data_IF_211974028399
#
_entry.id   IF_211974028399
#
_cell.length_a   1.000
_cell.length_b   1.000
_cell.length_c   1.000
_cell.angle_alpha   90.00
_cell.angle_beta   90.00
_cell.angle_gamma   90.00
#
_symmetry.space_group_name_H-M   'P 1'
#
loop_
_entity.id
_entity.type
_entity.pdbx_description
1 polymer ?
#
# COMPACT_ATOMS: atom_id res chain seq x y z
N UNK A 1 -14.25 1.21 16.73
CA UNK A 1 -12.88 1.14 16.33
C UNK A 1 -12.37 1.03 14.57
N UNK A 2 -11.05 1.07 14.40
CA UNK A 2 -11.04 1.10 12.70
C UNK A 2 -10.54 -0.01 12.34
N UNK A 3 -11.57 -0.93 12.07
CA UNK A 3 -11.23 -2.80 11.51
C UNK A 3 -12.09 -2.17 10.17
N UNK A 4 -12.27 -0.93 9.54
CA UNK A 4 -13.29 -0.70 8.24
C UNK A 4 -12.85 0.43 7.72
N UNK A 5 -12.51 0.94 6.55
CA UNK A 5 -12.10 1.96 5.33
C UNK A 5 -12.59 2.03 4.37
N UNK A 6 -13.26 3.20 3.83
CA UNK A 6 -14.21 4.12 3.29
C UNK A 6 -15.69 4.19 3.41
N UNK A 7 -16.43 4.92 2.92
CA UNK A 7 -17.96 5.75 3.09
C UNK A 7 -18.49 4.64 2.41
N UNK A 8 -19.07 4.94 0.95
CA UNK A 8 -19.63 4.02 0.55
C UNK A 8 -18.95 2.59 0.40
N UNK A 9 -18.04 2.57 -0.49
CA UNK A 9 -17.42 1.36 -0.56
C UNK A 9 -16.60 0.70 0.58
N UNK A 10 -16.87 0.36 1.47
CA UNK A 10 -16.66 -0.31 2.85
C UNK A 10 -15.59 -1.31 2.82
N UNK A 11 -14.49 -1.41 3.21
CA UNK A 11 -13.77 -2.52 3.15
C UNK A 11 -13.63 -2.49 4.63
N UNK A 12 -14.28 -3.90 5.21
CA UNK A 12 -13.67 -4.26 7.11
C UNK A 12 -13.46 -5.58 6.79
N UNK A 13 -11.83 -5.54 7.41
CA UNK A 13 -10.90 -6.61 7.31
C UNK A 13 -10.88 -7.42 9.25
N UNK A 14 -10.62 -8.42 8.83
CA UNK A 14 -10.44 -9.71 10.18
C UNK A 14 -9.23 -10.50 9.70
N UNK A 15 -9.05 -11.03 10.61
CA UNK A 15 -7.94 -12.11 11.32
C UNK A 15 -6.41 -11.53 11.22
N UNK A 16 -5.34 -12.28 11.74
CA UNK A 16 -4.10 -12.47 12.00
C UNK A 16 -3.05 -13.04 11.47
N UNK A 17 -1.81 -12.74 11.58
CA UNK A 17 -0.88 -13.66 11.03
C UNK A 17 -0.52 -14.77 10.83
N UNK A 18 -1.07 -15.08 12.56
CA UNK A 18 -0.95 -16.45 12.60
C UNK A 18 -2.49 -17.02 13.27
N UNK A 19 -3.33 -16.50 12.66
CA UNK A 19 -4.70 -17.19 13.05
C UNK A 19 -4.76 -18.27 11.89
N UNK A 20 -6.08 -18.83 11.55
CA UNK A 20 -6.40 -19.51 10.58
C UNK A 20 -6.95 -18.90 9.16
N UNK A 21 -7.13 -17.70 8.83
CA UNK A 21 -6.71 -17.01 7.93
C UNK A 21 -6.99 -15.63 8.00
N UNK A 22 -7.37 -14.67 6.94
CA UNK A 22 -7.07 -13.43 6.86
C UNK A 22 -8.18 -12.98 5.65
N UNK A 23 -9.19 -11.93 6.38
CA UNK A 23 -10.29 -12.04 5.38
C UNK A 23 -10.81 -10.67 5.10
N UNK A 24 -11.96 -10.28 4.24
CA UNK A 24 -12.88 -8.91 4.71
C UNK A 24 -14.40 -9.18 3.82
N UNK A 25 -14.83 -8.27 3.81
CA UNK A 25 -15.90 -7.84 3.34
C UNK A 25 -15.72 -6.51 2.56
N UNK A 26 -16.49 -6.19 1.26
CA UNK A 26 -16.05 -5.06 0.69
C UNK A 26 -17.73 -4.89 0.44
N UNK A 27 -18.21 -3.97 1.15
CA UNK A 27 -19.69 -3.75 1.03
C UNK A 27 -19.80 -2.17 0.64
N UNK A 28 -20.76 -2.42 -0.54
CA UNK A 28 -21.15 -1.03 -1.00
C UNK A 28 -20.45 -0.80 -2.57
N UNK A 29 -20.31 -2.38 -3.01
CA UNK A 29 -19.74 -1.90 -3.90
C UNK A 29 -20.31 -2.34 -5.48
N UNK A 30 -20.60 -1.67 -6.88
CA UNK A 30 -21.47 -1.32 -7.57
C UNK A 30 -21.62 -2.84 -7.97
N UNK A 31 -22.98 -3.15 -8.32
CA UNK A 31 -23.92 -4.32 -8.85
C UNK A 31 -23.51 -4.55 -10.61
N UNK A 32 -22.69 -5.58 -10.73
CA UNK A 32 -22.93 -5.59 -12.18
C UNK A 32 -21.51 -5.70 -12.86
N UNK A 33 -20.37 -5.21 -12.34
CA UNK A 33 -18.64 -5.23 -12.88
C UNK A 33 -18.24 -7.07 -12.87
N UNK A 34 -17.66 -7.09 -13.63
CA UNK A 34 -17.56 -8.15 -14.03
C UNK A 34 -15.56 -8.53 -13.30
N UNK A 35 -16.14 -9.48 -12.42
CA UNK A 35 -15.28 -9.98 -11.74
C UNK A 35 -14.61 -10.97 -12.27
N UNK A 36 -12.84 -10.44 -12.68
CA UNK A 36 -11.92 -11.48 -13.06
C UNK A 36 -11.10 -11.21 -11.96
N UNK A 37 -11.22 -13.62 -11.43
CA UNK A 37 -10.70 -13.92 -10.22
C UNK A 37 -9.29 -13.96 -10.34
N UNK A 38 -8.90 -13.89 -11.77
CA UNK A 38 -7.73 -14.55 -11.92
C UNK A 38 -6.42 -13.17 -12.16
N UNK A 39 -7.36 -11.54 -12.41
CA UNK A 39 -6.69 -10.46 -11.86
C UNK A 39 -6.57 -10.39 -10.59
N UNK A 40 -7.74 -10.40 -9.57
CA UNK A 40 -7.46 -10.56 -7.94
C UNK A 40 -6.31 -11.62 -7.41
N UNK A 41 -6.21 -12.62 -8.17
CA UNK A 41 -4.89 -13.55 -8.08
C UNK A 41 -3.42 -13.23 -8.14
N UNK A 42 -3.73 -12.08 -9.59
CA UNK A 42 -2.78 -11.68 -9.61
C UNK A 42 -2.01 -10.60 -8.94
N UNK A 43 -2.85 -9.54 -8.75
CA UNK A 43 -2.23 -8.14 -7.73
C UNK A 43 -2.18 -10.00 -6.30
N UNK A 44 -2.97 -10.21 -5.80
CA UNK A 44 -2.06 -11.07 -4.75
C UNK A 44 -0.67 -11.57 -4.79
N UNK A 45 -0.86 -12.25 -5.83
CA UNK A 45 1.07 -12.76 -6.21
C UNK A 45 2.29 -12.09 -6.15
N UNK A 46 1.37 -10.90 -6.59
CA UNK A 46 2.51 -9.10 -6.55
C UNK A 46 2.66 -8.91 -5.02
N UNK A 47 1.84 -9.27 -4.27
CA UNK A 47 2.23 -8.89 -2.82
C UNK A 47 2.82 -9.98 -1.88
N UNK A 48 2.32 -11.36 -2.27
CA UNK A 48 3.25 -12.53 -1.30
C UNK A 48 4.73 -12.62 -1.02
N UNK A 49 4.84 -13.09 -0.27
CA UNK A 49 6.08 -13.49 0.24
C UNK A 49 7.11 -14.13 -0.92
N UNK A 50 8.20 -14.70 -1.19
CA UNK A 50 8.74 -15.41 -1.90
C UNK A 50 8.77 -15.62 -3.03
N UNK A 51 8.83 -14.02 -3.80
CA UNK A 51 9.05 -13.77 -4.74
C UNK A 51 10.22 -13.92 -5.74
N UNK A 52 11.35 -13.28 -4.91
CA UNK A 52 12.66 -13.06 -5.38
C UNK A 52 13.51 -13.26 -4.12
N UNK A 53 14.75 -13.25 -4.53
CA UNK A 53 16.03 -13.05 -3.85
C UNK A 53 15.92 -11.94 -2.65
N UNK A 54 15.38 -11.35 -2.86
CA UNK A 54 15.12 -9.60 -2.17
C UNK A 54 13.93 -9.26 -1.59
N UNK A 55 13.46 -11.23 -1.37
CA UNK A 55 11.97 -10.85 -0.14
C UNK A 55 12.65 -12.23 0.80
N UNK A 56 11.34 -12.07 1.41
CA UNK A 56 11.66 -13.45 2.41
C UNK A 56 11.46 -14.36 1.52
N UNK A 57 11.90 -16.05 2.42
CA UNK A 57 12.10 -17.25 1.64
C UNK A 57 10.71 -17.58 2.44
N UNK A 58 10.17 -16.95 2.91
CA UNK A 58 8.41 -17.89 3.33
C UNK A 58 7.69 -17.96 2.15
N UNK A 59 7.07 -18.97 1.78
CA UNK A 59 5.72 -19.29 0.63
C UNK A 59 4.66 -19.18 1.10
N UNK A 60 3.57 -18.70 0.79
CA UNK A 60 2.74 -18.92 1.02
C UNK A 60 2.06 -19.11 -0.61
N UNK A 61 0.78 -19.75 -0.65
CA UNK A 61 -0.23 -19.76 -1.89
C UNK A 61 -1.18 -18.33 -2.15
N UNK A 62 -1.61 -17.77 -0.68
CA UNK A 62 -2.20 -16.41 -0.85
C UNK A 62 -3.35 -16.55 -1.79
N UNK A 63 -4.09 -18.06 -1.86
CA UNK A 63 -4.92 -17.76 -2.63
C UNK A 63 -6.32 -17.42 -2.01
N UNK A 64 -7.01 -16.47 -2.75
CA UNK A 64 -8.47 -16.00 -2.54
C UNK A 64 -9.88 -16.94 -2.87
N UNK A 65 -10.47 -17.42 -1.51
CA UNK A 65 -11.78 -17.81 -1.51
C UNK A 65 -12.75 -17.40 -1.48
N UNK A 66 -13.82 -16.48 -2.48
CA UNK A 66 -14.59 -15.42 -2.62
C UNK A 66 -15.99 -16.39 -1.76
N UNK A 67 -17.02 -16.17 -0.92
CA UNK A 67 -18.15 -16.41 -0.05
C UNK A 67 -19.27 -16.21 -0.65
N UNK A 68 -19.28 -15.01 -0.83
CA UNK A 68 -20.48 -14.17 -1.56
C UNK A 68 -20.42 -12.87 -2.46
N UNK A 69 -21.36 -12.11 -2.81
CA UNK A 69 -21.71 -11.00 -3.41
C UNK A 69 -21.08 -11.27 -5.27
N UNK A 70 -21.02 -12.38 -5.62
CA UNK A 70 -20.88 -12.85 -6.97
C UNK A 70 -21.75 -13.91 -7.64
N UNK A 71 -21.88 -13.32 -8.27
CA UNK A 71 -22.93 -14.23 -9.18
C UNK A 71 -22.83 -14.49 -11.17
N UNK A 72 -22.30 -15.68 -11.67
CA UNK A 72 -22.13 -15.69 -12.57
C UNK A 72 -20.67 -14.75 -13.46
N UNK A 73 -19.55 -14.71 -12.46
CA UNK A 73 -18.90 -13.85 -13.04
C UNK A 73 -18.99 -12.48 -12.54
N UNK A 74 -20.16 -11.95 -12.08
CA UNK A 74 -20.41 -10.47 -11.95
C UNK A 74 -20.63 -10.26 -10.41
N UNK A 75 -20.28 -8.78 -10.13
CA UNK A 75 -20.95 -8.46 -8.80
C UNK A 75 -22.24 -8.06 -8.36
N UNK A 76 -22.87 -8.59 -7.45
CA UNK A 76 -24.32 -8.59 -7.13
C UNK A 76 -25.03 -7.27 -6.61
N UNK A 77 -23.90 -6.16 -5.89
CA UNK A 77 -24.12 -5.09 -5.42
C UNK A 77 -24.37 -5.71 -3.61
N UNK A 78 -24.50 -7.04 -3.49
CA UNK A 78 -24.43 -7.08 -1.98
C UNK A 78 -22.48 -7.17 -1.57
N UNK A 79 -22.63 -7.85 -0.27
CA UNK A 79 -21.44 -7.63 0.34
C UNK A 79 -20.80 -8.41 -0.78
N UNK A 80 -19.19 -8.42 -0.77
CA UNK A 80 -18.76 -9.41 -1.48
C UNK A 80 -17.30 -9.81 0.05
N UNK A 81 -17.81 -10.82 0.36
CA UNK A 81 -17.12 -11.75 1.68
C UNK A 81 -16.12 -12.61 0.75
N UNK A 82 -14.87 -12.51 1.47
CA UNK A 82 -13.80 -13.63 1.06
C UNK A 82 -12.69 -13.82 2.44
N UNK A 83 -11.95 -15.03 2.06
CA UNK A 83 -10.92 -15.32 2.77
C UNK A 83 -9.54 -15.96 1.98
N UNK A 84 -8.40 -16.20 3.32
CA UNK A 84 -7.37 -16.22 2.28
C UNK A 84 -6.75 -17.29 3.63
N UNK A 85 -6.59 -18.43 3.75
CA UNK A 85 -6.30 -19.36 4.55
C UNK A 85 -4.58 -19.25 4.74
N UNK A 86 -4.31 -19.34 6.21
CA UNK A 86 -2.83 -19.14 6.46
C UNK A 86 -2.66 -20.67 6.54
N UNK A 87 -1.36 -20.97 5.60
CA UNK A 87 -0.60 -22.47 5.48
C UNK A 87 0.18 -22.67 6.04
N UNK A 88 1.30 -21.67 6.24
CA UNK A 88 2.79 -21.94 6.36
C UNK A 88 3.34 -21.08 7.16
N UNK A 89 2.64 -21.13 8.46
CA UNK A 89 3.08 -20.68 9.62
C UNK A 89 3.84 -21.02 10.91
N UNK A 90 4.72 -20.80 11.28
CA UNK A 90 5.40 -21.34 11.93
C UNK A 90 5.51 -20.62 13.60
N UNK A 91 4.83 -20.91 14.16
CA UNK A 91 4.73 -20.24 15.50
C UNK A 91 5.66 -20.10 16.49
N UNK A 92 6.79 -21.51 16.46
CA UNK A 92 7.81 -21.50 17.28
C UNK A 92 9.24 -20.84 17.07
N UNK A 93 8.66 -20.20 15.82
CA UNK A 93 9.68 -18.88 15.66
C UNK A 93 9.73 -17.66 16.63
N UNK A 94 8.44 -17.61 17.39
CA UNK A 94 8.38 -16.43 18.16
C UNK A 94 8.84 -16.70 19.09
N UNK A 95 9.06 -17.83 20.34
CA UNK A 95 8.99 -18.33 21.57
C UNK A 95 10.18 -17.23 22.12
N UNK A 96 11.42 -17.15 22.07
CA UNK A 96 12.21 -16.10 22.35
C UNK A 96 11.85 -14.39 21.88
N UNK A 97 10.69 -14.23 21.58
CA UNK A 97 10.13 -13.05 21.44
C UNK A 97 8.61 -12.54 22.33
N UNK A 98 8.58 -13.85 23.66
CA UNK A 98 7.46 -14.02 24.95
C UNK A 98 7.28 -12.69 25.64
N UNK A 99 8.45 -12.80 25.89
CA UNK A 99 9.13 -11.60 27.67
C UNK A 99 9.88 -10.57 26.87
N UNK A 100 10.13 -10.21 25.64
CA UNK A 100 10.89 -9.40 25.14
C UNK A 100 9.93 -8.40 23.97
N UNK A 101 10.49 -7.08 24.05
CA UNK A 101 9.51 -6.39 23.30
C UNK A 101 10.82 -5.83 22.12
N UNK A 102 10.78 -5.92 20.78
CA UNK A 102 11.25 -5.45 19.78
C UNK A 102 11.56 -4.08 19.26
N UNK A 103 12.64 -3.51 19.24
CA UNK A 103 13.06 -2.02 19.51
C UNK A 103 11.83 -1.79 17.91
N UNK A 104 11.18 -0.73 17.93
CA UNK A 104 10.66 -0.03 16.68
C UNK A 104 9.33 -1.27 16.23
N UNK A 105 9.10 -1.86 17.12
CA UNK A 105 7.87 -3.19 16.51
C UNK A 105 6.65 -2.59 17.41
N UNK A 106 5.39 -3.31 17.19
CA UNK A 106 3.76 -2.93 18.04
C UNK A 106 3.99 -3.77 19.32
N UNK A 107 5.25 -4.54 19.66
CA UNK A 107 4.56 -5.35 20.73
C UNK A 107 4.47 -4.86 21.95
N UNK A 108 5.09 -3.61 22.69
CA UNK A 108 5.02 -2.87 23.71
C UNK A 108 4.10 -1.71 23.65
N UNK A 109 2.96 -1.26 22.91
CA UNK A 109 2.40 -0.09 22.00
C UNK A 109 0.85 -1.45 22.01
N UNK A 110 1.05 -2.69 21.88
CA UNK A 110 -0.08 -3.38 22.15
C UNK A 110 -0.51 -4.13 23.25
N UNK A 111 0.54 -4.38 23.58
CA UNK A 111 0.32 -5.30 24.89
C UNK A 111 -0.12 -3.94 26.13
N UNK A 112 0.51 -2.59 26.13
CA UNK A 112 0.29 -1.73 27.28
C UNK A 112 -1.62 -1.32 26.58
N UNK A 113 -1.93 -1.40 25.66
CA UNK A 113 -3.24 -0.95 25.13
C UNK A 113 -4.65 -1.96 25.28
N UNK A 114 -3.99 -3.15 24.85
CA UNK A 114 -5.39 -4.15 24.63
C UNK A 114 -4.99 -5.09 26.08
N UNK A 115 -4.12 -5.13 26.66
CA UNK A 115 -3.48 -6.19 28.33
C UNK A 115 -3.32 -7.56 27.33
N UNK A 116 -3.66 -7.37 26.32
CA UNK A 116 -2.84 -8.79 25.82
C UNK A 116 -1.99 -8.89 24.72
N UNK A 117 -1.19 -9.96 24.30
CA UNK A 117 -0.81 -9.78 23.10
C UNK A 117 -0.24 -11.43 22.45
N UNK A 118 -0.63 -11.56 21.36
CA UNK A 118 -0.25 -12.59 20.70
C UNK A 118 1.09 -12.81 20.17
N UNK A 119 2.23 -13.19 20.70
CA UNK A 119 3.35 -13.06 20.80
C UNK A 119 4.20 -13.73 19.57
N UNK A 120 3.45 -14.96 18.79
CA UNK A 120 3.33 -15.59 17.68
C UNK A 120 3.32 -15.16 16.58
N UNK A 121 3.75 -13.51 16.41
CA UNK A 121 3.89 -12.79 15.18
C UNK A 121 3.39 -10.91 15.55
N UNK A 122 2.50 -10.89 14.23
CA UNK A 122 2.34 -9.34 14.54
C UNK A 122 1.06 -9.12 14.27
N UNK A 123 0.43 -10.45 14.68
CA UNK A 123 -1.26 -10.25 14.99
C UNK A 123 -2.09 -9.26 13.18
N UNK A 124 -2.47 -8.73 14.19
CA UNK A 124 -3.62 -7.39 13.14
C UNK A 124 -2.74 -6.19 12.75
N UNK A 125 -1.35 -6.20 13.72
CA UNK A 125 0.28 -5.32 12.83
C UNK A 125 0.96 -5.75 11.93
N UNK A 126 0.52 -7.01 11.79
CA UNK A 126 1.31 -7.85 10.66
C UNK A 126 1.29 -7.14 9.09
N UNK A 127 2.18 -7.03 8.51
CA UNK A 127 2.11 -6.80 6.86
C UNK A 127 1.19 -7.69 6.26
N UNK A 128 0.75 -8.86 7.06
CA UNK A 128 -0.09 -10.05 6.61
C UNK A 128 -1.63 -9.35 6.60
N UNK A 129 -2.17 -8.44 7.34
CA UNK A 129 -3.40 -7.72 6.60
C UNK A 129 -3.58 -7.69 5.82
N UNK A 130 -2.59 -6.93 5.09
CA UNK A 130 -2.60 -5.98 3.78
C UNK A 130 -3.46 -6.77 2.61
N UNK A 131 -3.29 -8.36 2.88
CA UNK A 131 -3.84 -9.43 1.85
C UNK A 131 -5.22 -8.50 1.60
N UNK A 132 -6.25 -8.83 2.54
CA UNK A 132 -7.69 -8.17 2.37
C UNK A 132 -7.83 -6.46 1.71
N UNK A 133 -6.88 -5.77 2.03
CA UNK A 133 -6.57 -4.68 1.44
C UNK A 133 -6.39 -4.97 -0.28
N UNK A 134 -5.59 -6.17 -0.27
CA UNK A 134 -4.88 -6.00 -1.97
C UNK A 134 -6.02 -6.55 -2.34
N UNK A 135 -7.28 -7.75 -2.14
CA UNK A 135 -8.27 -8.19 -2.83
C UNK A 135 -9.44 -7.11 -2.84
N UNK A 136 -9.74 -6.09 -1.84
CA UNK A 136 -10.79 -5.46 -2.05
C UNK A 136 -10.27 -4.08 -3.29
N UNK A 137 -8.99 -3.97 -3.24
CA UNK A 137 -8.16 -2.73 -4.25
C UNK A 137 -8.13 -3.06 -5.15
N UNK A 138 -8.45 -4.99 -5.72
CA UNK A 138 -8.26 -5.20 -7.11
C UNK A 138 -9.32 -5.62 -7.29
N UNK A 139 -10.68 -5.43 -7.00
CA UNK A 139 -12.10 -5.47 -6.95
C UNK A 139 -11.99 -4.17 -7.41
N UNK A 140 -11.66 -3.21 -6.68
CA UNK A 140 -11.67 -1.27 -6.86
C UNK A 140 -11.10 -1.26 -8.39
N UNK A 141 -10.16 -1.87 -8.60
CA UNK A 141 -9.19 -1.55 -9.87
C UNK A 141 -10.31 -1.84 -11.04
N UNK A 142 -10.94 -3.00 -11.13
CA UNK A 142 -11.60 -3.90 -11.82
C UNK A 142 -12.83 -2.81 -12.37
N UNK A 143 -13.37 -2.36 -10.77
CA UNK A 143 -14.56 -1.18 -11.71
C UNK A 143 -13.84 0.31 -11.91
N UNK A 144 -13.08 0.73 -11.47
CA UNK A 144 -12.09 1.95 -12.00
C UNK A 144 -11.81 2.07 -13.49
N UNK A 145 -10.98 1.06 -14.13
CA UNK A 145 -10.57 0.07 -15.78
C UNK A 145 -11.44 0.52 -16.36
N UNK A 146 -13.08 -0.21 -15.76
CA UNK A 146 -14.00 0.65 -16.92
C UNK A 146 -14.88 1.80 -16.86
N UNK A 147 -14.05 2.52 -16.08
CA UNK A 147 -14.01 4.18 -16.15
C UNK A 147 -12.80 5.00 -16.52
N UNK A 148 -11.80 4.47 -17.39
CA UNK A 148 -10.65 4.58 -17.80
C UNK A 148 -10.00 4.93 -17.00
N UNK A 149 -9.94 4.45 -15.47
CA UNK A 149 -8.86 5.31 -14.66
C UNK A 149 -7.58 4.21 -14.32
N UNK A 150 -6.23 4.37 -14.46
CA UNK A 150 -5.59 3.54 -14.03
C UNK A 150 -4.46 3.99 -12.92
N UNK A 151 -4.42 2.81 -12.36
CA UNK A 151 -3.55 3.11 -10.86
C UNK A 151 -2.08 2.43 -11.39
N UNK A 152 -0.88 2.76 -11.53
CA UNK A 152 0.29 2.33 -11.19
C UNK A 152 1.26 2.99 -10.08
N UNK A 153 1.98 2.42 -9.36
CA UNK A 153 2.84 2.37 -8.54
C UNK A 153 4.08 1.34 -8.59
N UNK A 154 5.44 1.89 -8.53
CA UNK A 154 6.40 1.33 -8.34
C UNK A 154 7.32 2.18 -7.11
N UNK A 155 8.76 1.39 -7.16
CA UNK A 155 9.67 1.86 -6.29
C UNK A 155 10.80 3.24 -6.79
N UNK A 156 10.39 4.36 -5.94
CA UNK A 156 11.16 5.12 -6.70
C UNK A 156 12.70 5.67 -5.92
N UNK A 157 12.46 4.96 -4.89
CA UNK A 157 13.99 5.08 -3.73
C UNK A 157 13.76 4.00 -3.28
N UNK A 158 15.50 3.30 -2.66
CA UNK A 158 15.88 1.96 -1.58
C UNK A 158 16.70 2.92 -1.18
N UNK A 159 16.77 3.21 0.12
CA UNK A 159 17.47 4.04 1.15
C UNK A 159 18.98 4.97 0.29
N UNK A 160 19.88 4.82 0.05
CA UNK A 160 20.28 6.62 -0.55
C UNK A 160 19.79 6.15 -1.98
N UNK A 161 19.26 5.37 -2.55
CA UNK A 161 19.43 5.13 -3.85
C UNK A 161 18.38 5.88 -4.74
N UNK A 162 17.74 6.45 -5.35
CA UNK A 162 16.88 7.70 -6.00
C UNK A 162 16.53 7.39 -7.33
N UNK A 163 15.43 7.68 -7.55
CA UNK A 163 15.22 8.07 -9.23
C UNK A 163 15.56 9.65 -9.22
N UNK A 164 15.95 10.22 -10.38
CA UNK A 164 16.13 11.46 -10.50
C UNK A 164 15.16 12.34 -11.38
N UNK A 165 14.35 11.59 -12.52
CA UNK A 165 13.63 12.16 -13.59
C UNK A 165 12.06 12.39 -12.95
N UNK A 166 11.62 12.70 -13.57
CA UNK A 166 9.70 13.37 -13.54
C UNK A 166 9.19 11.83 -13.66
N UNK A 167 7.99 11.50 -13.16
CA UNK A 167 7.70 9.82 -13.59
C UNK A 167 6.92 9.80 -14.86
N UNK A 168 6.66 11.07 -15.44
CA UNK A 168 6.66 11.17 -17.32
C UNK A 168 7.86 11.21 -17.94
N UNK A 169 8.75 10.54 -17.59
CA UNK A 169 10.16 10.84 -18.20
C UNK A 169 10.80 8.52 -18.11
N UNK A 170 9.57 8.25 -17.53
CA UNK A 170 9.87 6.63 -17.50
C UNK A 170 8.66 5.63 -17.67
N UNK A 171 9.37 4.74 -18.37
CA UNK A 171 8.09 3.46 -19.36
C UNK A 171 7.53 2.60 -17.87
N UNK A 172 6.87 3.22 -17.22
CA UNK A 172 6.14 2.05 -16.07
C UNK A 172 5.50 1.19 -16.89
N UNK A 173 5.61 0.90 -18.05
CA UNK A 173 4.98 -0.63 -18.19
C UNK A 173 6.00 -1.99 -17.94
N UNK A 174 7.24 -1.20 -17.78
CA UNK A 174 8.47 -2.07 -17.57
C UNK A 174 8.33 -2.55 -15.77
N UNK A 175 7.35 -1.90 -14.81
CA UNK A 175 7.77 -2.05 -13.60
C UNK A 175 7.61 -3.60 -13.33
N UNK A 176 7.20 -4.13 -13.76
CA UNK A 176 7.13 -6.08 -13.23
C UNK A 176 7.87 -6.79 -14.07
N UNK A 177 8.97 -6.30 -14.94
CA UNK A 177 9.97 -7.05 -15.32
C UNK A 177 11.22 -7.13 -14.45
N UNK A 178 11.19 -6.39 -13.43
CA UNK A 178 12.46 -6.75 -12.21
C UNK A 178 11.99 -6.95 -10.71
N UNK A 179 12.77 -7.38 -10.16
CA UNK A 179 11.64 -8.02 -8.38
C UNK A 179 11.69 -6.69 -7.83
N UNK A 180 12.52 -5.40 -7.69
CA UNK A 180 12.18 -4.10 -7.34
C UNK A 180 11.14 -3.30 -7.63
N UNK A 181 10.75 -3.73 -8.77
CA UNK A 181 9.33 -2.90 -9.48
C UNK A 181 9.58 -1.28 -9.51
N UNK A 182 11.19 -1.09 -10.37
CA UNK A 182 11.71 -0.03 -10.38
C UNK A 182 11.25 0.45 -11.78
N UNK A 183 11.63 1.34 -12.68
CA UNK A 183 11.48 1.62 -14.14
C UNK A 183 12.20 2.22 -14.58
N UNK A 184 13.72 2.41 -13.57
CA UNK A 184 14.97 2.11 -14.38
C UNK A 184 16.01 1.10 -14.45
N UNK A 185 16.34 0.79 -15.23
CA UNK A 185 17.21 -0.33 -15.64
C UNK A 185 18.45 -0.19 -14.62
N UNK A 186 19.33 0.39 -14.77
CA UNK A 186 20.54 1.23 -14.02
C UNK A 186 20.22 1.51 -12.57
N UNK A 187 19.34 2.12 -12.22
CA UNK A 187 19.31 2.13 -10.67
C UNK A 187 18.30 0.95 -10.28
N UNK A 188 17.43 0.14 -11.02
CA UNK A 188 17.05 -1.43 -10.30
C UNK A 188 18.60 -2.60 -10.01
N UNK A 189 19.52 -2.17 -10.94
CA UNK A 189 20.83 -2.99 -10.74
C UNK A 189 21.32 -2.49 -9.13
N UNK A 190 21.41 -0.75 -9.18
CA UNK A 190 21.94 -0.14 -7.97
C UNK A 190 21.20 -0.83 -6.63
N UNK A 191 19.62 -0.67 -6.93
CA UNK A 191 18.86 -1.24 -5.91
C UNK A 191 18.76 -2.76 -5.11
N UNK A 192 19.09 -2.99 -6.36
CA UNK A 192 19.13 -4.79 -6.07
C UNK A 192 20.11 -5.13 -5.50
N UNK A 193 21.25 -5.09 -5.50
CA UNK A 193 23.15 -5.04 -5.24
C UNK A 193 23.09 -4.45 -3.69
N UNK A 194 22.08 -3.46 -3.69
CA UNK A 194 22.17 -2.43 -1.90
C UNK A 194 21.51 -3.51 -1.26
N UNK A 195 20.29 -4.00 -1.56
CA UNK A 195 19.18 -4.52 -0.48
C UNK A 195 19.85 -6.19 -0.59
N UNK A 196 20.37 -6.57 -1.32
CA UNK A 196 21.45 -7.84 -1.23
C UNK A 196 22.26 -7.94 -0.51
N UNK A 197 23.17 -6.59 0.26
CA UNK A 197 24.09 -6.11 0.71
C UNK A 197 23.58 -5.90 2.11
N UNK A 198 22.37 -5.17 2.31
CA UNK A 198 21.68 -5.42 3.81
C UNK A 198 21.29 -6.67 4.14
N UNK A 199 20.60 -7.02 3.29
CA UNK A 199 20.28 -8.32 4.04
C UNK A 199 21.49 -9.44 4.46
N UNK A 200 22.84 -9.22 3.32
CA UNK A 200 23.62 -9.58 4.00
C UNK A 200 24.18 -9.69 6.03
N UNK A 201 24.14 -8.37 5.66
CA UNK A 201 24.25 -7.60 7.44
C UNK A 201 23.43 -8.51 8.18
N UNK A 202 22.43 -8.96 8.01
CA UNK A 202 21.28 -9.29 8.96
C UNK A 202 20.42 -7.66 9.07
N UNK A 203 20.65 -6.61 7.97
CA UNK A 203 20.02 -5.69 8.46
C UNK A 203 18.57 -5.79 7.53
N UNK A 204 17.73 -4.24 7.51
CA UNK A 204 16.70 -4.10 6.42
C UNK A 204 16.74 -2.30 6.14
N UNK A 205 16.64 -2.61 5.00
CA UNK A 205 16.29 -0.77 4.23
C UNK A 205 14.77 -0.41 3.89
N UNK A 206 14.33 1.04 4.62
CA UNK A 206 13.16 1.56 3.58
C UNK A 206 13.41 1.92 2.12
N UNK A 207 12.33 3.05 1.86
CA UNK A 207 12.56 4.05 0.94
C UNK A 207 11.08 4.14 0.27
N UNK A 208 10.74 4.60 -0.48
CA UNK A 208 9.78 5.41 -1.19
C UNK A 208 9.14 4.66 -2.31
N UNK A 209 7.77 4.57 -2.54
CA UNK A 209 7.00 4.35 -3.33
C UNK A 209 6.15 5.58 -4.33
N UNK A 210 6.28 5.60 -5.37
CA UNK A 210 5.83 6.60 -6.03
C UNK A 210 4.45 6.04 -6.95
N UNK A 211 3.46 6.84 -6.85
CA UNK A 211 1.55 5.93 -6.97
C UNK A 211 1.76 7.51 -8.38
N UNK A 212 1.00 6.73 -9.06
CA UNK A 212 0.71 8.19 -10.72
C UNK A 212 -0.91 7.33 -10.94
N UNK A 213 -1.76 7.78 -11.09
CA UNK A 213 -3.20 8.09 -11.08
C UNK A 213 -3.35 8.47 -12.82
N UNK A 214 -3.85 7.87 -13.94
CA UNK A 214 -3.95 8.60 -14.97
C UNK A 214 -5.53 8.66 -14.94
N UNK A 215 -6.20 9.07 -15.86
CA UNK A 215 -7.45 9.46 -16.26
C UNK A 215 -8.75 9.30 -15.13
N UNK A 216 -8.25 9.84 -13.95
CA UNK A 216 -9.33 10.75 -12.73
C UNK A 216 -9.61 11.48 -13.58
N UNK A 217 -11.20 11.61 -13.46
CA UNK A 217 -12.21 12.59 -13.89
C UNK A 217 -12.06 14.18 -12.86
N UNK A 218 -12.57 15.06 -13.29
CA UNK A 218 -12.54 16.38 -12.31
C UNK A 218 -13.54 15.97 -11.59
N UNK A 219 -13.39 16.73 -9.73
CA UNK A 219 -14.41 16.67 -9.07
C UNK A 219 -14.29 15.47 -8.21
N UNK A 220 -13.42 14.69 -7.84
CA UNK A 220 -13.16 13.55 -6.78
C UNK A 220 -12.69 14.31 -5.43
N UNK A 221 -13.37 14.49 -4.63
CA UNK A 221 -12.84 15.23 -3.16
C UNK A 221 -13.74 16.33 -2.59
N UNK A 222 -13.59 16.99 -1.42
CA UNK A 222 -14.46 17.73 -1.26
C UNK A 222 -12.98 19.24 -1.02
N UNK A 223 -14.01 20.40 -0.97
CA UNK A 223 -13.07 21.86 -0.60
C UNK A 223 -12.57 21.77 0.81
N UNK A 224 -13.08 21.23 1.87
CA UNK A 224 -12.87 21.23 3.33
C UNK A 224 -12.34 20.14 3.96
N UNK A 225 -13.38 19.27 4.64
CA UNK A 225 -13.26 18.05 5.26
C UNK A 225 -13.41 17.17 3.92
N UNK A 226 -12.50 15.88 3.78
CA UNK A 226 -13.19 14.98 2.85
C UNK A 226 -11.87 15.20 1.34
N UNK A 227 -10.99 15.92 1.69
CA UNK A 227 -9.96 16.54 0.69
C UNK A 227 -9.14 15.33 -0.03
N UNK A 228 -9.46 15.09 -1.40
CA UNK A 228 -9.34 13.89 -1.91
C UNK A 228 -7.64 13.63 -1.56
N UNK A 229 -6.74 14.23 -1.41
CA UNK A 229 -5.25 13.96 -0.97
C UNK A 229 -5.28 13.65 0.19
N UNK A 230 -6.31 14.41 1.35
CA UNK A 230 -6.03 14.13 3.09
C UNK A 230 -6.71 12.63 3.14
N UNK A 231 -7.58 12.24 1.96
CA UNK A 231 -8.00 10.58 2.05
C UNK A 231 -6.89 9.81 1.47
N UNK A 232 -6.80 9.96 0.41
CA UNK A 232 -4.84 9.62 0.15
C UNK A 232 -3.92 9.20 0.96
N UNK A 233 -3.58 10.52 1.80
CA UNK A 233 -2.29 10.25 2.81
C UNK A 233 -3.25 9.40 3.74
N UNK A 234 -4.54 9.70 4.62
CA UNK A 234 -5.29 8.42 5.44
C UNK A 234 -4.91 7.00 5.03
N UNK A 235 -5.18 6.81 3.67
CA UNK A 235 -5.03 5.70 3.44
C UNK A 235 -3.63 4.93 3.28
N UNK A 236 -2.37 5.93 2.72
CA UNK A 236 -0.91 5.30 2.64
C UNK A 236 -0.72 5.38 4.09
N UNK A 237 -0.71 6.40 4.67
CA UNK A 237 -0.35 6.45 6.20
C UNK A 237 -0.88 5.17 6.94
N UNK A 238 -2.10 4.50 6.52
CA UNK A 238 -2.64 3.38 7.33
C UNK A 238 -2.01 1.95 7.43
N UNK A 239 -0.96 1.70 5.95
CA UNK A 239 -0.30 0.88 5.74
C UNK A 239 1.22 0.22 6.40
N UNK A 240 1.30 -0.42 6.91
CA UNK A 240 2.38 -0.82 7.90
C UNK A 240 3.63 -0.57 7.23
N UNK A 241 4.49 0.31 8.05
CA UNK A 241 5.47 0.61 8.11
C UNK A 241 5.51 2.00 7.28
N UNK A 242 4.68 2.68 6.82
CA UNK A 242 4.80 4.10 6.02
C UNK A 242 4.51 4.77 6.81
N UNK A 243 5.65 6.19 6.86
CA UNK A 243 6.22 6.92 7.44
C UNK A 243 5.71 8.28 7.09
N UNK A 244 5.53 8.87 5.59
CA UNK A 244 6.06 9.80 4.73
C UNK A 244 4.53 9.62 3.95
N UNK A 245 4.12 10.84 3.54
CA UNK A 245 3.25 11.21 2.33
C UNK A 245 3.25 12.39 1.87
N UNK A 246 3.66 12.31 0.83
CA UNK A 246 3.49 13.63 0.17
C UNK A 246 2.90 13.71 -1.58
N UNK A 247 1.95 14.72 -2.29
CA UNK A 247 1.53 14.60 -3.30
C UNK A 247 1.77 15.79 -3.80
N UNK A 248 2.27 15.63 -5.15
CA UNK A 248 2.58 16.18 -6.46
C UNK A 248 3.96 16.81 -6.01
N UNK A 249 4.52 18.48 -6.11
CA UNK A 249 6.02 18.16 -6.08
C UNK A 249 6.13 18.70 -4.25
N UNK A 250 4.90 18.20 -3.32
CA UNK A 250 5.17 17.92 -2.11
C UNK A 250 6.29 18.64 -1.41
N UNK A 251 7.27 18.42 -0.58
CA UNK A 251 8.44 19.23 -0.27
C UNK A 251 8.88 20.27 -1.26
N UNK A 252 9.83 19.70 -2.49
CA UNK A 252 10.12 20.49 -3.33
C UNK A 252 9.29 21.46 -3.61
N UNK A 253 8.20 21.97 -3.84
CA UNK A 253 7.37 23.13 -4.06
C UNK A 253 7.28 24.02 -2.82
N UNK A 254 7.68 23.80 -1.89
CA UNK A 254 7.60 24.55 -1.03
C UNK A 254 9.40 25.74 -1.03
N UNK A 255 10.19 25.23 -1.92
CA UNK A 255 11.31 26.08 -2.23
C UNK A 255 10.84 26.99 -3.52
N UNK A 256 9.82 27.10 -3.88
CA UNK A 256 9.06 27.88 -5.04
C UNK A 256 8.59 28.87 -4.67
N UNK A 257 8.70 29.97 -5.33
CA UNK A 257 7.72 31.42 -5.44
C UNK A 257 6.08 30.93 -5.73
N UNK A 258 5.17 31.59 -5.48
CA UNK A 258 3.72 30.97 -6.07
C UNK A 258 4.01 31.51 -7.13
N UNK A 259 4.74 32.58 -8.33
CA UNK A 259 4.44 32.41 -9.20
C UNK A 259 5.01 31.36 -9.94
N UNK A 260 6.13 30.61 -9.56
CA UNK A 260 6.77 29.25 -9.94
C UNK A 260 6.05 27.97 -9.93
N UNK A 261 5.41 27.85 -9.08
CA UNK A 261 4.48 27.04 -8.30
C UNK A 261 3.14 26.99 -9.24
N UNK A 262 2.72 28.26 -9.23
CA UNK A 262 0.93 27.91 -9.81
C UNK A 262 0.86 27.09 -11.13
N UNK A 263 0.33 26.14 -11.56
CA UNK A 263 -0.38 25.44 -12.70
C UNK A 263 -1.11 26.20 -13.49
N UNK A 264 -0.65 26.88 -14.53
CA UNK A 264 -0.85 27.99 -15.16
C UNK A 264 -2.56 27.24 -16.03
N UNK A 265 -3.48 27.90 -15.97
CA UNK A 265 -4.38 27.17 -16.88
C UNK A 265 -4.13 27.34 -18.50
N UNK A 266 -4.82 26.20 -19.20
CA UNK A 266 -4.52 26.46 -20.93
C UNK A 266 -5.84 25.69 -21.52
N UNK A 267 -5.72 25.95 -22.68
CA UNK A 267 -7.19 24.95 -23.55
C UNK A 267 -6.08 24.20 -24.30
N UNK A 268 -6.46 22.97 -24.18
CA UNK A 268 -5.40 21.74 -25.10
C UNK A 268 -7.09 21.12 -25.49
N UNK A 269 -6.98 21.36 -26.51
CA UNK A 269 -8.13 21.08 -27.36
C UNK A 269 -9.46 20.86 -27.21
N UNK A 270 -9.71 21.94 -26.44
CA UNK A 270 -10.82 22.68 -26.24
C UNK A 270 -11.74 21.86 -24.80
N UNK A 271 -10.20 21.46 -24.22
CA UNK A 271 -10.73 20.98 -22.42
C UNK A 271 -9.43 21.99 -22.15
N UNK A 272 -9.85 22.70 -20.67
CA UNK A 272 -9.48 23.42 -19.83
C UNK A 272 -8.41 22.23 -19.23
N UNK A 273 -6.94 22.39 -19.20
CA UNK A 273 -6.33 21.88 -18.60
C UNK A 273 -5.11 22.73 -18.04
N UNK A 274 -3.85 22.16 -17.27
CA UNK A 274 -2.91 23.28 -16.60
C UNK A 274 -1.69 22.75 -17.72
N UNK A 275 -0.92 23.88 -17.62
CA UNK A 275 0.55 23.71 -18.21
C UNK A 275 1.63 22.92 -17.45
N UNK A 276 1.50 22.83 -16.27
CA UNK A 276 2.47 22.16 -15.48
C UNK A 276 1.75 21.15 -14.51
N UNK A 277 2.36 20.35 -13.30
CA UNK A 277 0.81 19.79 -13.02
C UNK A 277 2.04 19.22 -11.56
N UNK A 278 2.37 21.01 -10.64
CA UNK A 278 2.70 21.17 -9.60
C UNK A 278 1.90 20.96 -8.25
N UNK A 279 0.52 20.84 -8.72
CA UNK A 279 -0.43 20.51 -7.82
C UNK A 279 -0.79 19.09 -7.57
N UNK A 280 -0.22 17.92 -8.13
CA UNK A 280 -0.30 16.33 -8.30
C UNK A 280 -1.82 16.05 -8.67
N UNK A 281 -1.97 16.66 -9.57
CA UNK A 281 -3.98 16.34 -10.18
C UNK A 281 -4.74 16.67 -9.20
N UNK A 282 -4.46 17.75 -8.19
CA UNK A 282 -5.33 17.80 -6.88
C UNK A 282 -5.53 19.52 -6.87
N UNK A 283 -6.44 20.47 -6.97
CA UNK A 283 -6.44 22.01 -6.58
C UNK A 283 -7.52 22.04 -5.61
N UNK A 284 -7.73 22.46 -4.39
CA UNK A 284 -8.68 22.48 -3.14
C UNK A 284 -9.58 21.64 -2.70
N UNK A 285 -8.41 20.30 -2.57
CA UNK A 285 -9.06 19.11 -2.21
C UNK A 285 -9.64 18.18 -3.49
N UNK A 286 -9.77 18.86 -4.74
CA UNK A 286 -10.84 17.81 -5.87
C UNK A 286 -9.80 18.00 -6.70
N UNK A 287 -9.54 16.62 -7.40
CA UNK A 287 -9.29 16.33 -8.78
C UNK A 287 -9.60 17.09 -9.89
N UNK A 288 -8.42 17.69 -10.85
CA UNK A 288 -8.63 18.72 -11.42
C UNK A 288 -8.34 17.78 -13.36
N UNK A 289 -8.13 16.86 -13.26
CA UNK A 289 -8.26 15.82 -13.99
C UNK A 289 -7.06 15.34 -14.73
N UNK A 290 -5.94 15.99 -14.15
CA UNK A 290 -4.87 16.02 -14.71
C UNK A 290 -4.05 14.70 -13.71
N UNK A 291 -3.03 13.81 -13.76
CA UNK A 291 -2.09 12.79 -13.23
C UNK A 291 -2.31 13.05 -11.96
N UNK A 292 -2.90 12.61 -11.18
CA UNK A 292 -2.60 11.95 -9.84
C UNK A 292 -1.40 11.48 -9.45
N UNK A 293 -0.32 12.21 -8.82
CA UNK A 293 0.96 11.51 -8.57
C UNK A 293 0.88 11.99 -6.89
N UNK A 294 1.52 11.14 -6.04
CA UNK A 294 2.19 11.07 -4.53
C UNK A 294 3.54 10.20 -4.04
N UNK A 295 3.97 10.24 -3.46
CA UNK A 295 5.29 9.45 -2.94
C UNK A 295 4.46 9.03 -1.49
N UNK A 296 5.12 8.07 -1.07
CA UNK A 296 4.84 6.96 0.12
C UNK A 296 6.67 6.55 0.73
N UNK A 297 6.49 7.15 1.69
CA UNK A 297 8.28 6.89 2.64
C UNK A 297 7.87 5.56 3.34
N UNK A 298 8.83 4.78 3.42
CA UNK A 298 8.84 3.36 4.06
C UNK A 298 9.80 3.80 5.01
N UNK A 299 9.53 2.72 6.32
CA UNK A 299 10.57 2.96 7.28
C UNK A 299 11.40 0.92 6.73
N UNK A 300 12.45 1.19 7.86
CA UNK A 300 13.26 -0.03 7.71
C UNK A 300 12.41 -0.98 8.78
N UNK A 301 12.28 -2.16 8.20
CA UNK A 301 11.94 -3.23 9.08
C UNK A 301 12.01 -3.41 10.20
N UNK A 302 11.32 -3.50 11.70
CA UNK A 302 12.04 -3.30 12.82
C UNK A 302 12.49 -4.58 13.13
N UNK A 303 12.45 -5.78 12.16
CA UNK A 303 12.79 -7.19 13.04
C UNK A 303 13.82 -7.36 12.05
N UNK A 304 15.14 -7.79 12.82
CA UNK A 304 16.63 -7.59 12.46
C UNK A 304 17.08 -8.99 12.36
N UNK A 305 18.08 -9.57 11.89
CA UNK A 305 18.32 -10.65 12.46
C UNK A 305 20.26 -11.10 13.28
N UNK A 306 19.73 -9.62 13.28
CA UNK A 306 21.16 -8.69 14.13
C UNK A 306 20.58 -8.74 15.96
N UNK A 307 21.32 -9.13 16.87
CA UNK A 307 21.00 -8.86 17.94
C UNK A 307 21.23 -7.21 19.02
N UNK A 308 20.20 -6.58 19.47
CA UNK A 308 19.38 -5.49 19.52
C UNK A 308 19.33 -5.13 20.82
N UNK A 309 19.59 -4.32 21.38
CA UNK A 309 19.77 -4.02 23.33
C UNK A 309 17.75 -3.86 23.13
N UNK A 310 17.32 -3.57 24.09
CA UNK A 310 15.95 -3.72 24.25
C UNK A 310 15.34 -3.95 26.46
N UNK A 311 14.15 -4.06 26.24
CA UNK A 311 13.94 -4.34 27.16
C UNK A 311 12.62 -5.61 27.72
N UNK A 312 12.77 -6.02 28.60
CA UNK A 312 12.02 -7.01 29.06
C UNK A 312 10.53 -6.46 28.80
N UNK A 313 9.59 -7.38 29.49
CA UNK A 313 7.99 -7.29 30.11
C UNK A 313 7.96 -6.66 31.67
N UNK A 314 9.09 -7.20 31.90
CA UNK A 314 9.70 -5.99 33.63
C UNK A 314 10.77 -5.43 33.68
N UNK A 315 10.71 -5.08 32.32
CA UNK A 315 11.33 -3.02 31.99
C UNK A 315 12.79 -3.45 32.54
N UNK A 316 13.06 -4.63 32.66
CA UNK A 316 14.49 -5.10 32.73
C UNK A 316 15.42 -4.93 31.38
N UNK A 317 16.51 -4.45 31.37
CA UNK A 317 17.33 -4.10 30.22
C UNK A 317 18.00 -5.73 29.89
N UNK A 318 18.17 -6.31 28.61
CA UNK A 318 18.09 -7.04 27.71
C UNK A 318 18.42 -7.33 26.56
N UNK A 319 18.73 -8.04 25.67
CA UNK A 319 19.08 -7.87 24.25
C UNK A 319 17.85 -8.87 23.44
N UNK A 320 17.60 -8.67 22.25
CA UNK A 320 17.16 -9.37 21.13
C UNK A 320 17.46 -9.78 20.08
N UNK A 321 17.55 -11.08 19.49
CA UNK A 321 17.57 -11.25 17.83
C UNK A 321 16.88 -11.78 17.79
N UNK A 322 15.91 -11.79 15.78
CA UNK A 322 15.00 -12.46 15.68
C UNK A 322 15.06 -13.41 15.44
N UNK A 323 14.51 -14.63 15.09
CA UNK A 323 14.65 -15.49 14.12
C UNK A 323 13.72 -15.77 13.33
N UNK A 324 13.59 -16.95 12.63
CA UNK A 324 12.93 -16.87 11.08
C UNK A 324 13.02 -15.99 10.03
N UNK A 325 12.12 -15.80 9.27
CA UNK A 325 12.50 -14.95 7.51
C UNK A 325 11.92 -13.79 7.59
N UNK A 326 12.54 -12.90 7.66
CA UNK A 326 11.95 -11.42 7.14
C UNK A 326 12.81 -10.86 6.17
N UNK A 327 11.55 -9.66 5.47
CA UNK A 327 11.70 -9.53 4.36
C UNK A 327 13.05 -8.07 4.45
N UNK A 328 13.74 -8.49 3.72
CA UNK A 328 15.10 -7.06 3.82
C UNK A 328 14.83 -5.82 3.51
N UNK A 329 13.65 -5.69 2.33
CA UNK A 329 13.22 -4.59 2.05
C UNK A 329 11.59 -4.51 1.71
N UNK A 330 10.70 -4.03 2.34
CA UNK A 330 9.58 -4.49 2.02
C UNK A 330 8.33 -3.60 0.73
N UNK A 331 9.69 -2.87 0.30
CA UNK A 331 9.41 -2.27 -1.12
C UNK A 331 8.43 -2.95 -2.14
N UNK A 332 9.30 -3.79 -2.64
CA UNK A 332 8.66 -4.52 -3.63
C UNK A 332 6.89 -5.31 -3.40
N UNK A 333 7.16 -5.42 -1.96
CA UNK A 333 5.40 -5.92 -1.96
C UNK A 333 4.77 -5.20 -1.72
N UNK A 334 4.71 -3.82 -1.27
CA UNK A 334 4.23 -2.19 -0.76
C UNK A 334 3.12 -1.84 -1.66
N UNK A 335 4.50 -2.16 -3.10
CA UNK A 335 3.73 -1.44 -4.42
C UNK A 335 2.40 -1.66 -4.89
N UNK A 336 1.78 -3.04 -4.81
CA UNK A 336 0.27 -3.44 -4.96
C UNK A 336 -0.50 -3.09 -4.14
N UNK A 337 0.03 -3.30 -2.69
CA UNK A 337 -0.49 -2.28 -1.66
C UNK A 337 -0.56 -0.89 -1.60
N UNK A 338 -0.22 0.18 -1.83
CA UNK A 338 -0.12 1.29 -2.19
C UNK A 338 -1.26 1.54 -3.09
N UNK A 339 -1.09 0.57 -4.65
CA UNK A 339 -2.11 0.98 -5.51
C UNK A 339 -3.53 0.26 -5.12
N UNK A 340 -3.49 -0.76 -4.27
CA UNK A 340 -4.68 -1.04 -3.61
C UNK A 340 -5.54 0.25 -2.73
N UNK A 341 -4.79 0.55 -2.31
CA UNK A 341 -5.64 1.75 -1.35
C UNK A 341 -5.71 2.65 -1.94
N UNK A 342 -4.97 3.54 -2.81
CA UNK A 342 -5.52 4.43 -3.70
C UNK A 342 -6.50 3.93 -4.41
N UNK A 343 -6.74 2.59 -5.04
CA UNK A 343 -8.02 2.10 -6.21
C UNK A 343 -9.57 2.56 -5.09
N UNK A 344 -9.40 1.64 -3.66
CA UNK A 344 -10.10 2.17 -2.82
C UNK A 344 -10.77 3.14 -2.73
N UNK A 345 -9.74 4.07 -2.13
CA UNK A 345 -9.96 5.51 -2.00
C UNK A 345 -10.97 6.23 -3.22
N UNK A 346 -10.37 6.06 -4.27
CA UNK A 346 -10.95 6.65 -5.49
C UNK A 346 -12.24 5.90 -6.16
N UNK A 347 -12.47 4.45 -5.90
CA UNK A 347 -14.06 4.37 -5.97
C UNK A 347 -15.13 4.88 -5.14
N UNK A 348 -14.26 4.95 -3.94
CA UNK A 348 -15.10 5.48 -2.43
C UNK A 348 -15.54 7.07 -2.88
N UNK A 349 -14.80 7.44 -3.43
CA UNK A 349 -14.68 8.78 -3.82
C UNK A 349 -15.24 9.41 -5.66
N UNK A 350 -15.39 8.22 -6.04
CA UNK A 350 -15.77 8.32 -7.31
C UNK A 350 -17.68 8.42 -7.29
N UNK A 351 -17.57 7.26 -6.32
CA UNK A 351 -19.40 6.96 -6.06
C UNK A 351 -20.23 8.29 -5.03
N UNK A 352 -19.26 9.22 -4.14
CA UNK A 352 -19.26 10.00 -3.75
C UNK A 352 -19.89 11.50 -4.47
N UNK A 353 -18.79 11.66 -5.79
CA UNK A 353 -19.31 11.88 -6.68
C UNK A 353 -20.58 12.24 -6.94
N UNK A 354 -20.91 10.87 -7.57
CA UNK A 354 -21.88 11.07 -8.40
C UNK A 354 -23.06 11.63 -7.83
N UNK A 355 -23.10 11.40 -6.11
CA UNK A 355 -24.28 12.35 -5.47
C UNK A 355 -24.46 13.98 -5.32
N UNK A 356 -23.49 14.46 -6.25
CA UNK A 356 -23.01 15.84 -6.11
C UNK A 356 -24.53 16.56 -6.93
N UNK A 357 -24.40 15.99 -7.97
CA UNK A 357 -25.36 16.42 -9.15
C UNK A 357 -26.08 15.57 -9.64
N UNK A 358 -27.68 16.05 -10.11
CA UNK A 358 -28.51 15.47 -10.34
C UNK A 358 -28.58 15.24 -12.16
#
# INVERSE_FOLDING_TARGET
MFNSFGNIVRLTTFGESHGKGIGGVLDGFPAGIRIDTDFVQQELDRRRPGQSALTTSRKEGDKVEFLSGIFEGKSTGHPIGFVVWNENQHSDDYDNLREVYRPSHADYTYTVKYGLRDHRGGGRSSARETISRVVGGALAKLALNQLGIHITAYTSQVGPIRLEKEYTDYDLSTIESNPVRCPDPEKTREMEAYILKVKEAGDTIGGVITCVIRGCPIGLGEPAFGKLHAALGQAMLSINAAKAFEYGDGFQGLERKGSEQNDIFCNRNGRIMTRTNHSGGIQGGISNGEDIYFRVGFKPIATLLMEQPTVDSQGMETTVKARGRHDPCVLPRAVPIVEAMAALTLLDYYLIARTTQI
#
